data_IF_255729364157
#
_entry.id   IF_255729364157
#
_cell.length_a   1.000
_cell.length_b   1.000
_cell.length_c   1.000
_cell.angle_alpha   90.00
_cell.angle_beta   90.00
_cell.angle_gamma   90.00
#
_symmetry.space_group_name_H-M   'P 1'
#
loop_
_entity.id
_entity.type
_entity.pdbx_description
1 polymer ?
#
# COMPACT_ATOMS: atom_id res chain seq x y z
N UNK A 1 4.14 -0.93 19.84
CA UNK A 1 3.06 0.04 19.49
C UNK A 1 2.35 -0.13 18.40
N UNK A 2 1.16 -0.27 18.28
CA UNK A 2 0.50 -0.48 16.77
C UNK A 2 0.22 0.84 15.73
N UNK A 3 0.69 1.08 14.53
CA UNK A 3 0.71 1.53 14.11
C UNK A 3 -0.74 1.17 12.68
N UNK A 4 -1.01 2.11 12.14
CA UNK A 4 -2.00 2.14 11.24
C UNK A 4 -1.59 2.08 9.77
N UNK A 5 -1.72 1.38 9.38
CA UNK A 5 -1.14 1.20 7.68
C UNK A 5 -1.87 1.13 6.97
N UNK A 6 -1.70 1.60 5.40
CA UNK A 6 -2.19 1.46 4.53
C UNK A 6 -0.96 0.94 3.23
N UNK A 7 -1.28 -0.15 2.62
CA UNK A 7 -0.46 -0.57 1.38
C UNK A 7 -0.82 -0.29 0.08
N UNK A 8 0.09 0.29 -0.76
CA UNK A 8 -0.31 0.46 -1.84
C UNK A 8 0.42 0.00 -2.60
N UNK A 9 -0.03 -1.35 -3.84
CA UNK A 9 0.92 -1.68 -4.73
C UNK A 9 0.64 -0.88 -5.80
N UNK A 10 2.39 -0.19 -6.64
CA UNK A 10 2.06 0.11 -8.06
C UNK A 10 2.28 -0.93 -9.21
N UNK A 11 1.26 -1.17 -9.95
CA UNK A 11 1.77 -1.87 -10.67
C UNK A 11 1.07 -1.99 -11.86
N UNK A 12 1.17 -2.53 -13.13
CA UNK A 12 0.50 -2.31 -14.63
C UNK A 12 -0.25 -3.69 -14.43
N UNK A 13 0.30 -5.26 -14.54
CA UNK A 13 0.32 -6.44 -14.64
C UNK A 13 -0.56 -7.05 -13.50
N UNK A 14 -0.16 -6.68 -12.12
CA UNK A 14 -0.92 -7.43 -11.18
C UNK A 14 -2.21 -6.92 -10.56
N UNK A 15 -2.71 -8.19 -9.88
CA UNK A 15 -4.09 -7.87 -9.31
C UNK A 15 -3.78 -8.47 -7.71
N UNK A 16 -5.29 -7.74 -6.92
CA UNK A 16 -4.88 -8.15 -5.60
C UNK A 16 -4.52 -10.04 -5.16
N UNK A 17 -4.99 -10.89 -5.89
CA UNK A 17 -4.90 -11.93 -5.82
C UNK A 17 -3.63 -12.64 -6.64
N UNK A 18 -2.82 -11.90 -7.12
CA UNK A 18 -1.52 -12.39 -7.55
C UNK A 18 -0.41 -11.58 -7.25
N UNK A 19 -0.60 -10.23 -6.45
CA UNK A 19 0.25 -10.03 -5.51
C UNK A 19 1.24 -10.18 -4.70
N UNK A 20 2.01 -11.03 -5.38
CA UNK A 20 3.05 -11.80 -3.66
C UNK A 20 3.46 -10.71 -3.27
N UNK A 21 4.09 -10.11 -3.62
CA UNK A 21 4.87 -9.09 -2.73
C UNK A 21 3.94 -8.39 -1.46
N UNK A 22 2.71 -7.50 -2.09
CA UNK A 22 2.03 -6.98 -1.17
C UNK A 22 1.23 -8.14 -0.02
N UNK A 23 1.12 -9.56 -0.73
CA UNK A 23 0.69 -10.34 0.37
C UNK A 23 1.65 -10.60 1.87
N UNK A 24 3.10 -10.69 0.97
CA UNK A 24 4.00 -10.75 2.15
C UNK A 24 4.44 -9.71 3.03
N UNK A 25 3.88 -8.50 2.69
CA UNK A 25 3.94 -7.32 3.26
C UNK A 25 2.68 -7.09 4.15
N UNK A 26 1.43 -7.78 3.53
CA UNK A 26 0.08 -7.77 5.02
C UNK A 26 0.57 -8.68 5.95
N UNK A 27 1.31 -9.76 5.64
CA UNK A 27 1.25 -10.63 6.70
C UNK A 27 2.67 -10.09 7.47
N UNK A 28 3.65 -9.86 7.58
CA UNK A 28 4.52 -8.94 7.94
C UNK A 28 3.65 -7.74 9.29
N UNK A 29 2.82 -6.93 8.87
CA UNK A 29 2.01 -6.27 9.06
C UNK A 29 1.50 -6.71 10.28
N UNK A 30 0.99 -7.75 9.97
CA UNK A 30 -0.12 -8.73 10.83
C UNK A 30 0.87 -9.13 11.90
N UNK A 31 1.58 -9.88 11.65
CA UNK A 31 3.07 -10.26 12.58
C UNK A 31 3.82 -9.70 13.44
N UNK A 32 3.32 -8.41 13.12
CA UNK A 32 3.96 -7.24 13.85
C UNK A 32 3.23 -5.73 14.39
N UNK A 33 2.01 -7.24 14.73
CA UNK A 33 0.63 -6.55 15.96
C UNK A 33 0.12 -4.92 15.27
N UNK A 34 0.50 -4.40 13.83
CA UNK A 34 -0.27 -3.74 13.34
C UNK A 34 -1.38 -3.60 12.45
N UNK A 35 -2.18 -2.75 12.32
CA UNK A 35 -3.36 -2.69 11.66
C UNK A 35 -2.91 -2.50 10.01
N UNK A 36 -3.68 -3.15 9.50
CA UNK A 36 -3.74 -3.22 7.63
C UNK A 36 -5.28 -2.60 7.98
N UNK A 37 -5.40 -0.88 7.50
CA UNK A 37 -6.28 -0.29 7.26
C UNK A 37 -7.05 -0.38 5.76
N UNK A 38 -6.47 -0.38 4.82
CA UNK A 38 -6.59 0.05 3.51
C UNK A 38 -5.67 -0.84 2.60
N UNK A 39 -5.76 -1.82 1.99
CA UNK A 39 -4.50 -1.75 0.86
C UNK A 39 -5.61 -1.94 -0.63
N UNK A 40 -4.68 -0.97 -1.54
CA UNK A 40 -5.19 -1.05 -3.29
C UNK A 40 -4.08 -1.45 -4.05
N UNK A 41 -4.35 -1.77 -5.15
CA UNK A 41 -3.37 -1.73 -6.57
C UNK A 41 -3.66 -0.19 -7.47
N UNK A 42 -2.69 0.27 -7.86
CA UNK A 42 -2.84 0.63 -8.81
C UNK A 42 -1.84 0.33 -10.10
N UNK A 43 -2.33 1.34 -11.14
CA UNK A 43 -0.94 1.38 -12.12
C UNK A 43 -0.57 2.76 -12.12
N UNK A 44 1.14 2.19 -12.37
CA UNK A 44 2.33 3.51 -12.44
C UNK A 44 1.89 4.10 -13.22
N UNK A 45 0.97 4.78 -12.68
CA UNK A 45 0.16 6.39 -13.38
C UNK A 45 0.33 7.37 -12.13
N UNK A 46 1.56 8.65 -12.37
CA UNK A 46 1.30 9.40 -11.27
C UNK A 46 -0.33 10.00 -11.00
N UNK A 47 -0.75 10.49 -11.89
CA UNK A 47 -2.44 10.39 -11.51
C UNK A 47 -3.72 10.02 -10.49
N UNK A 48 -2.92 8.68 -10.92
CA UNK A 48 -3.88 7.72 -9.71
C UNK A 48 -3.15 7.49 -8.63
N UNK A 49 -1.89 7.37 -8.52
CA UNK A 49 -0.87 7.08 -7.29
C UNK A 49 -1.29 8.32 -6.14
N UNK A 50 -1.36 9.30 -6.70
CA UNK A 50 -1.77 10.71 -6.55
C UNK A 50 -3.09 10.45 -5.45
N UNK A 51 -3.74 10.49 -6.53
CA UNK A 51 -5.08 10.22 -5.97
C UNK A 51 -5.68 9.49 -4.56
N UNK A 52 -4.80 8.22 -5.06
CA UNK A 52 -5.02 7.15 -3.71
C UNK A 52 -4.48 7.53 -2.67
N UNK A 53 -2.99 8.65 -3.01
CA UNK A 53 -2.39 9.11 -1.35
C UNK A 53 -3.17 10.15 -1.07
N UNK A 54 -3.77 11.29 -1.32
CA UNK A 54 -4.65 12.29 -1.37
C UNK A 54 -5.91 11.93 -0.53
N UNK A 55 -6.77 10.80 -0.81
CA UNK A 55 -7.57 10.20 -0.41
C UNK A 55 -6.81 9.47 1.44
N UNK A 56 -5.99 8.99 1.39
CA UNK A 56 -5.22 8.25 2.70
C UNK A 56 -5.00 9.36 3.43
N UNK A 57 -4.73 10.32 3.12
CA UNK A 57 -3.63 11.81 3.52
C UNK A 57 -4.98 12.25 4.25
N UNK A 58 -6.10 12.01 3.75
CA UNK A 58 -7.57 12.48 4.69
C UNK A 58 -8.26 11.75 5.66
N UNK A 59 -7.49 10.14 5.62
CA UNK A 59 -8.56 9.41 6.57
C UNK A 59 -6.98 9.31 8.20
N UNK A 60 -7.88 9.90 9.56
CA UNK A 60 -7.30 10.40 10.21
C UNK A 60 -6.51 8.77 10.88
N UNK A 61 -7.27 7.90 10.59
CA UNK A 61 -6.84 6.27 11.08
C UNK A 61 -5.88 5.78 10.38
N UNK A 62 -5.06 6.77 9.29
CA UNK A 62 -3.90 6.21 8.47
C UNK A 62 -2.85 6.74 9.22
N UNK A 63 -1.76 5.95 9.85
CA UNK A 63 -0.47 6.79 10.42
C UNK A 63 0.34 6.46 9.48
N UNK A 64 0.91 5.70 8.57
CA UNK A 64 1.94 5.57 7.75
C UNK A 64 1.10 4.46 6.79
N UNK A 65 2.03 5.06 5.50
CA UNK A 65 1.43 4.60 3.90
C UNK A 65 2.74 3.81 3.62
N UNK A 66 2.39 2.38 3.11
CA UNK A 66 3.98 1.69 2.45
C UNK A 66 3.45 1.68 1.19
N UNK A 67 3.97 2.17 0.42
CA UNK A 67 4.00 1.60 -1.28
C UNK A 67 5.13 0.60 -1.80
N UNK A 68 5.14 -0.06 -2.65
CA UNK A 68 5.58 -1.46 -3.12
C UNK A 68 4.88 -1.68 -4.41
N UNK A 69 6.34 -2.13 -5.35
CA UNK A 69 5.88 -2.54 -6.69
C UNK A 69 6.73 -0.95 -7.75
N UNK A 70 6.25 -0.83 -8.69
CA UNK A 70 6.78 -0.11 -9.31
C UNK A 70 8.12 0.21 -10.17
N UNK A 71 8.49 0.08 -10.81
CA UNK A 71 10.23 0.63 -11.30
C UNK A 71 10.31 2.28 -10.94
N UNK A 72 12.10 1.81 -10.12
CA UNK A 72 12.04 3.02 -10.27
C UNK A 72 11.63 3.67 -8.79
N UNK A 73 10.88 3.19 -8.21
CA UNK A 73 10.22 3.46 -6.68
C UNK A 73 11.54 3.00 -5.68
N UNK A 74 12.13 2.47 -5.72
CA UNK A 74 13.02 1.88 -5.04
C UNK A 74 14.64 2.56 -4.92
N UNK A 75 13.97 3.73 -4.40
CA UNK A 75 14.92 5.24 -4.56
C UNK A 75 15.77 4.61 -3.45
#
# INVERSE_FOLDING_TARGET
MKVNIALLTVTDTRTIDNDKSGGILVNKIKEANHNLIDRKICKDNKDEIVLILKEWLKNEKIDTIITTGGTGLTG
#
